data_IF_212317754061
#
_entry.id   IF_212317754061
#
_cell.length_a   1.000
_cell.length_b   1.000
_cell.length_c   1.000
_cell.angle_alpha   90.00
_cell.angle_beta   90.00
_cell.angle_gamma   90.00
#
_symmetry.space_group_name_H-M   'P 1'
#
loop_
_entity.id
_entity.type
_entity.pdbx_description
1 polymer ?
#
# COMPACT_ATOMS: atom_id res chain seq x y z
N UNK A 1 -38.75 6.76 63.11
CA UNK A 1 -37.32 6.78 62.42
C UNK A 1 -36.66 5.77 62.80
N UNK A 2 -36.44 4.69 61.61
CA UNK A 2 -35.14 3.56 61.52
C UNK A 2 -34.21 4.01 62.05
N UNK A 3 -33.20 3.66 63.23
CA UNK A 3 -31.87 4.07 62.88
C UNK A 3 -31.28 3.01 62.43
N UNK A 4 -30.41 3.68 61.60
CA UNK A 4 -29.75 2.54 60.68
C UNK A 4 -28.11 2.26 61.90
N UNK A 5 -28.26 0.73 61.62
CA UNK A 5 -27.00 0.10 62.83
C UNK A 5 -25.60 0.62 61.70
N UNK A 6 -24.60 0.75 62.60
CA UNK A 6 -23.58 1.17 62.13
C UNK A 6 -22.68 0.32 61.60
N UNK A 7 -23.57 -1.27 61.54
CA UNK A 7 -22.98 -2.30 60.78
C UNK A 7 -23.35 -2.17 59.39
N UNK A 8 -24.61 -1.82 59.18
CA UNK A 8 -25.19 -1.44 57.84
C UNK A 8 -25.05 -0.46 57.16
N UNK A 9 -24.63 0.94 57.78
CA UNK A 9 -23.46 2.00 56.71
C UNK A 9 -21.89 1.24 56.64
N UNK A 10 -21.39 0.45 57.69
CA UNK A 10 -20.04 -0.07 57.29
C UNK A 10 -20.26 -1.14 56.07
N UNK A 11 -21.12 -2.19 56.24
CA UNK A 11 -21.35 -2.86 55.42
C UNK A 11 -21.85 -2.33 53.46
N UNK A 12 -22.60 -1.13 53.73
CA UNK A 12 -22.48 -0.63 52.15
C UNK A 12 -21.61 0.10 51.97
N UNK A 13 -21.15 0.91 53.18
CA UNK A 13 -19.80 1.51 52.62
C UNK A 13 -18.54 0.97 51.97
N UNK A 14 -18.19 -0.55 53.15
CA UNK A 14 -16.92 -0.93 52.56
C UNK A 14 -17.39 -2.08 51.58
N UNK A 15 -18.47 -2.51 51.50
CA UNK A 15 -18.79 -3.74 50.32
C UNK A 15 -19.09 -2.78 48.86
N UNK A 16 -19.75 -1.74 49.38
CA UNK A 16 -19.74 -0.73 47.61
C UNK A 16 -18.47 -0.39 47.20
N UNK A 17 -17.37 -0.02 48.37
CA UNK A 17 -16.00 0.49 48.05
C UNK A 17 -15.36 -1.00 47.43
N UNK A 18 -15.74 -2.20 47.60
CA UNK A 18 -14.98 -3.49 47.71
C UNK A 18 -15.45 -3.69 45.93
N UNK A 19 -16.90 -3.45 45.81
CA UNK A 19 -17.33 -3.37 44.78
C UNK A 19 -16.81 -2.97 43.26
N UNK A 20 -16.65 -1.48 43.80
CA UNK A 20 -15.97 -0.86 42.67
C UNK A 20 -14.41 -0.58 42.43
N UNK A 21 -14.04 -1.22 43.57
CA UNK A 21 -12.71 -1.60 43.31
C UNK A 21 -12.23 -2.73 41.99
N UNK A 22 -13.13 -3.51 42.53
CA UNK A 22 -13.13 -4.79 41.90
C UNK A 22 -14.11 -4.71 40.30
N UNK A 23 -14.47 -3.87 39.92
CA UNK A 23 -15.24 -3.34 38.71
C UNK A 23 -13.98 -2.83 38.09
N UNK A 24 -13.06 -2.07 38.72
CA UNK A 24 -12.34 -1.13 38.16
C UNK A 24 -10.98 -1.93 37.80
N UNK A 25 -10.36 -2.68 38.61
CA UNK A 25 -9.74 -3.73 38.25
C UNK A 25 -10.26 -4.31 36.61
N UNK A 26 -11.31 -5.24 37.24
CA UNK A 26 -11.81 -6.07 36.06
C UNK A 26 -11.90 -5.37 34.60
N UNK A 27 -12.40 -4.14 34.84
CA UNK A 27 -12.09 -3.05 33.66
C UNK A 27 -10.73 -3.20 32.78
N UNK A 28 -9.68 -2.74 34.00
CA UNK A 28 -8.41 -3.06 33.29
C UNK A 28 -7.87 -3.86 33.07
N UNK A 29 -8.06 -4.62 33.67
CA UNK A 29 -7.68 -6.10 33.04
C UNK A 29 -8.47 -6.62 31.47
N UNK A 30 -9.83 -6.37 31.42
CA UNK A 30 -10.38 -6.06 30.00
C UNK A 30 -9.86 -5.44 29.23
N UNK A 31 -9.80 -4.02 29.26
CA UNK A 31 -9.31 -2.75 28.53
C UNK A 31 -7.54 -3.39 28.15
N UNK A 32 -7.09 -4.10 28.68
CA UNK A 32 -5.64 -4.10 28.49
C UNK A 32 -5.57 -5.54 27.54
N UNK A 33 -6.60 -6.49 27.29
CA UNK A 33 -6.39 -7.29 26.74
C UNK A 33 -7.36 -7.05 25.07
N UNK A 34 -8.39 -5.52 25.19
CA UNK A 34 -9.01 -5.66 23.80
C UNK A 34 -7.87 -4.12 23.71
N UNK A 35 -6.88 -4.53 22.79
CA UNK A 35 -6.22 -3.03 21.55
C UNK A 35 -7.48 -2.70 21.05
N UNK A 36 -7.93 -1.52 21.99
CA UNK A 36 -9.23 -0.44 21.39
C UNK A 36 -8.07 0.60 20.88
N UNK A 37 -7.49 0.45 20.04
CA UNK A 37 -7.14 1.82 18.92
C UNK A 37 -8.18 2.25 18.47
N UNK A 38 -8.34 3.53 19.14
CA UNK A 38 -9.17 4.34 17.99
C UNK A 38 -8.54 5.23 17.81
N UNK A 39 -8.14 5.78 16.40
CA UNK A 39 -7.86 6.82 16.05
C UNK A 39 -8.17 7.74 15.56
N UNK A 40 -8.62 9.03 16.87
CA UNK A 40 -8.96 10.40 17.02
C UNK A 40 -8.35 11.46 15.98
N UNK A 41 -7.25 11.02 15.40
CA UNK A 41 -6.29 12.06 14.56
C UNK A 41 -7.26 12.50 13.12
N UNK A 42 -7.32 14.08 12.77
CA UNK A 42 -7.40 14.85 11.76
C UNK A 42 -6.68 13.63 10.66
N UNK A 43 -7.92 12.61 9.64
CA UNK A 43 -7.30 12.17 8.65
C UNK A 43 -7.43 10.69 8.75
N UNK A 44 -7.23 10.39 10.37
CA UNK A 44 -6.99 8.95 10.40
C UNK A 44 -5.71 8.19 10.32
N UNK A 45 -4.75 9.36 10.35
CA UNK A 45 -3.15 8.60 9.83
C UNK A 45 -2.40 7.13 10.32
N UNK A 46 -3.47 6.71 11.30
CA UNK A 46 -2.98 5.04 11.88
C UNK A 46 -3.93 4.39 11.55
N UNK A 47 -4.60 4.29 10.78
CA UNK A 47 -5.77 3.51 10.16
C UNK A 47 -5.54 3.35 8.75
N UNK A 48 -5.07 1.60 8.53
CA UNK A 48 -5.72 1.30 6.90
C UNK A 48 -6.32 1.86 6.45
N UNK A 49 -5.94 2.74 5.01
CA UNK A 49 -7.00 3.17 4.33
C UNK A 49 -8.23 1.74 3.50
N UNK A 50 -9.46 1.77 3.10
CA UNK A 50 -10.45 0.70 2.95
C UNK A 50 -9.66 0.06 1.45
N UNK A 51 -9.01 0.85 0.79
CA UNK A 51 -8.62 0.10 -0.06
C UNK A 51 -7.32 -0.89 0.05
N UNK A 52 -6.76 -0.85 0.99
CA UNK A 52 -5.49 -1.18 1.42
C UNK A 52 -6.19 -2.44 2.13
N UNK A 53 -7.66 -2.06 3.19
CA UNK A 53 -8.03 -3.62 3.99
C UNK A 53 -8.50 -4.23 2.97
N UNK A 54 -9.38 -4.01 1.96
CA UNK A 54 -9.97 -4.78 1.02
C UNK A 54 -8.24 -5.56 0.06
N UNK A 55 -7.60 -4.86 -0.11
CA UNK A 55 -6.34 -6.06 -0.90
C UNK A 55 -5.94 -6.60 0.11
N UNK A 56 -5.69 -6.64 1.17
CA UNK A 56 -5.48 -7.56 2.19
C UNK A 56 -6.32 -8.45 2.69
N UNK A 57 -7.19 -8.11 3.03
CA UNK A 57 -8.93 -9.43 2.66
C UNK A 57 -8.93 -10.29 1.73
N UNK A 58 -8.71 -9.64 0.20
CA UNK A 58 -8.89 -10.66 -0.53
C UNK A 58 -7.64 -11.53 -0.99
N UNK A 59 -6.33 -11.54 0.10
CA UNK A 59 -5.49 -12.65 0.12
C UNK A 59 -6.49 -14.00 0.57
N UNK A 60 -7.57 -13.46 1.43
CA UNK A 60 -7.81 -15.24 2.30
C UNK A 60 -8.63 -15.77 0.53
N UNK A 61 -9.10 -15.27 -0.64
CA UNK A 61 -10.15 -15.50 -1.33
C UNK A 61 -8.98 -16.24 -2.52
N UNK A 62 -8.01 -15.74 -2.94
CA UNK A 62 -7.27 -16.16 -3.65
C UNK A 62 -6.56 -17.52 -3.47
N UNK A 63 -6.53 -18.14 -2.15
CA UNK A 63 -6.51 -18.99 -1.14
C UNK A 63 -7.26 -20.30 -1.43
N UNK A 64 -7.45 -21.43 -2.47
CA UNK A 64 -8.01 -22.39 -2.57
C UNK A 64 -7.41 -23.44 -1.14
N UNK A 65 -7.89 -24.44 -1.32
CA UNK A 65 -8.78 -25.10 0.00
C UNK A 65 -7.29 -25.72 0.88
N UNK A 66 -5.87 -25.42 -0.09
CA UNK A 66 -4.82 -25.90 0.69
C UNK A 66 -4.02 -25.20 1.69
N UNK A 67 -4.11 -25.51 2.70
CA UNK A 67 -3.35 -24.78 4.08
C UNK A 67 -1.84 -24.72 3.80
N UNK A 68 -1.44 -24.89 2.67
CA UNK A 68 0.08 -24.53 2.47
C UNK A 68 0.63 -23.78 1.17
N UNK A 69 -1.05 -23.04 1.26
CA UNK A 69 -0.74 -21.80 0.24
C UNK A 69 0.27 -20.67 0.34
N UNK A 70 0.74 -20.18 -0.56
CA UNK A 70 1.81 -19.64 -0.35
C UNK A 70 1.72 -17.89 0.11
N UNK A 71 2.13 -17.44 1.05
CA UNK A 71 1.59 -16.44 2.43
C UNK A 71 2.87 -15.31 1.34
N UNK A 72 1.63 -13.97 1.69
CA UNK A 72 2.82 -12.44 1.14
C UNK A 72 3.54 -12.95 2.46
N UNK A 73 5.12 -11.97 1.58
CA UNK A 73 5.86 -12.28 2.86
C UNK A 73 6.38 -10.61 2.61
N UNK A 74 7.01 -9.76 3.56
CA UNK A 74 7.27 -8.29 3.90
C UNK A 74 8.68 -8.95 4.89
N UNK A 75 9.93 -9.05 4.02
CA UNK A 75 10.57 -8.86 4.83
C UNK A 75 11.25 -6.78 4.73
N UNK A 76 11.05 -6.59 6.35
CA UNK A 76 11.77 -4.92 7.06
C UNK A 76 12.69 -5.07 7.33
N UNK A 77 13.57 -3.94 6.33
CA UNK A 77 15.01 -4.09 6.65
C UNK A 77 15.09 -2.66 7.18
N UNK A 78 15.72 -2.90 8.82
CA UNK A 78 16.06 -1.35 9.68
C UNK A 78 17.16 -1.56 10.68
N UNK A 79 18.52 -0.87 10.11
CA UNK A 79 19.38 -0.79 11.23
C UNK A 79 19.12 0.07 12.31
N UNK A 80 19.24 -1.08 13.27
CA UNK A 80 19.01 -0.32 14.99
C UNK A 80 20.24 -0.16 15.70
N UNK A 81 20.06 0.85 16.67
CA UNK A 81 21.73 1.05 17.56
C UNK A 81 22.32 1.55 16.78
N UNK A 82 22.35 2.03 15.97
CA UNK A 82 23.07 2.80 15.16
C UNK A 82 23.38 4.49 15.90
N UNK A 83 24.10 5.01 16.46
CA UNK A 83 24.28 6.86 17.21
C UNK A 83 24.00 7.85 16.27
N UNK A 84 24.71 7.51 15.22
CA UNK A 84 24.98 8.07 13.97
C UNK A 84 24.06 8.62 12.91
N UNK A 85 22.73 7.89 13.32
CA UNK A 85 21.30 7.88 12.81
C UNK A 85 20.30 9.41 13.17
N UNK A 86 20.22 9.67 11.80
CA UNK A 86 19.26 11.47 12.50
C UNK A 86 18.09 10.92 13.31
N UNK A 87 17.63 11.18 14.63
CA UNK A 87 16.65 10.98 15.24
C UNK A 87 15.52 11.14 14.23
N UNK A 88 14.95 12.25 13.06
CA UNK A 88 14.03 11.87 12.50
C UNK A 88 13.65 10.52 11.51
N UNK A 89 15.31 10.34 11.25
CA UNK A 89 15.27 9.27 10.56
C UNK A 89 14.78 7.71 11.27
N UNK A 90 15.28 7.72 12.05
CA UNK A 90 14.90 6.94 13.32
C UNK A 90 13.46 6.77 13.51
N UNK A 91 13.11 7.76 13.93
CA UNK A 91 11.43 7.96 14.37
C UNK A 91 10.31 7.20 13.20
N UNK A 92 10.72 8.13 11.99
CA UNK A 92 9.93 7.48 10.75
C UNK A 92 10.24 5.83 10.34
N UNK A 93 11.55 5.56 10.84
CA UNK A 93 11.41 3.88 10.65
C UNK A 93 10.88 3.56 12.01
N UNK A 94 10.40 3.47 12.53
CA UNK A 94 9.56 3.25 13.81
C UNK A 94 8.09 3.41 13.02
N UNK A 95 7.47 4.30 12.45
CA UNK A 95 6.54 4.93 12.30
C UNK A 95 5.59 3.59 11.00
N UNK A 96 7.17 3.45 10.43
CA UNK A 96 7.07 2.59 9.02
C UNK A 96 6.64 1.03 9.84
N UNK A 97 7.46 0.59 10.95
CA UNK A 97 7.21 -0.69 11.35
C UNK A 97 5.67 -0.49 12.18
N UNK A 98 5.04 0.49 12.61
CA UNK A 98 4.33 0.25 13.48
C UNK A 98 3.10 0.20 12.27
N UNK A 99 3.33 0.52 11.26
CA UNK A 99 2.35 0.69 10.03
C UNK A 99 2.42 -0.67 9.22
N UNK A 100 3.55 -1.50 9.12
CA UNK A 100 3.64 -2.86 8.98
C UNK A 100 3.26 -3.64 9.40
N UNK A 101 2.99 -3.58 10.93
CA UNK A 101 2.50 -4.52 11.99
C UNK A 101 0.94 -4.04 11.87
N UNK A 102 0.45 -3.14 11.01
CA UNK A 102 -1.01 -2.91 11.07
C UNK A 102 -1.56 -3.75 9.61
N UNK A 103 -0.57 -3.63 8.67
CA UNK A 103 -0.50 -4.63 7.52
C UNK A 103 -1.02 -6.05 7.84
N UNK A 104 0.18 -6.84 9.31
CA UNK A 104 0.36 -7.48 9.46
C UNK A 104 -1.10 -8.24 10.53
N UNK A 105 -1.46 -7.71 11.11
CA UNK A 105 -2.83 -7.46 11.96
C UNK A 105 -4.33 -7.51 11.25
N UNK A 106 -4.23 -7.01 9.67
CA UNK A 106 -5.49 -6.56 8.98
C UNK A 106 -5.25 -7.85 8.22
N UNK A 107 -4.13 -8.41 7.71
CA UNK A 107 -3.88 -9.49 6.68
C UNK A 107 -3.95 -11.16 7.97
N UNK A 108 -3.47 -10.76 8.85
CA UNK A 108 -3.65 -12.08 9.99
C UNK A 108 -2.71 -13.39 9.69
N UNK A 109 -3.06 -14.23 9.25
CA UNK A 109 -2.41 -15.62 8.57
C UNK A 109 -1.63 -15.56 7.94
N UNK A 110 -2.12 -14.58 6.48
CA UNK A 110 -1.93 -14.48 5.52
C UNK A 110 -0.70 -13.72 4.73
N UNK A 111 -0.12 -13.12 5.71
CA UNK A 111 0.97 -12.41 6.05
C UNK A 111 1.98 -12.48 7.02
N UNK A 112 3.29 -13.24 6.41
CA UNK A 112 4.53 -13.13 7.24
C UNK A 112 4.98 -11.63 7.11
N UNK A 113 5.21 -11.60 8.27
CA UNK A 113 6.54 -9.95 8.34
C UNK A 113 7.37 -10.44 9.45
N UNK A 114 8.55 -10.25 8.14
CA UNK A 114 9.97 -10.27 8.87
C UNK A 114 10.68 -9.02 9.15
N UNK A 115 10.84 -8.75 10.51
CA UNK A 115 11.54 -7.38 10.83
C UNK A 115 13.12 -7.97 10.93
N UNK A 116 14.08 -7.37 10.07
CA UNK A 116 15.57 -7.67 10.18
C UNK A 116 16.55 -6.22 10.32
N UNK A 117 17.48 -6.66 11.00
CA UNK A 117 18.33 -5.20 11.69
C UNK A 117 19.78 -5.62 10.52
N UNK A 118 20.05 -5.51 10.17
CA UNK A 118 21.30 -4.95 9.07
C UNK A 118 22.23 -4.86 9.49
N UNK A 119 23.32 -4.98 10.09
CA UNK A 119 24.65 -4.68 10.53
C UNK A 119 25.79 -5.28 9.78
N UNK A 120 26.97 -4.44 9.57
CA UNK A 120 28.26 -4.57 8.84
C UNK A 120 28.77 -5.57 9.29
N UNK A 121 29.16 -6.37 8.00
CA UNK A 121 29.48 -7.74 7.87
C UNK A 121 28.49 -8.57 8.67
N UNK A 122 27.35 -8.74 8.88
CA UNK A 122 26.21 -9.85 9.29
C UNK A 122 25.71 -10.47 7.74
N UNK A 123 25.25 -11.87 7.95
CA UNK A 123 24.44 -12.58 7.55
C UNK A 123 23.00 -11.41 6.79
N UNK A 124 22.50 -10.34 7.21
CA UNK A 124 21.49 -9.78 7.49
C UNK A 124 21.13 -8.22 6.56
N UNK A 125 22.84 -8.16 6.30
CA UNK A 125 23.06 -7.15 5.43
C UNK A 125 23.40 -7.99 4.46
N UNK A 126 24.08 -9.04 4.00
CA UNK A 126 23.93 -9.66 2.71
C UNK A 126 22.48 -10.52 2.30
N UNK A 127 21.94 -10.18 3.02
CA UNK A 127 20.31 -10.65 2.83
C UNK A 127 19.45 -9.61 2.55
N UNK A 128 19.82 -8.19 2.92
CA UNK A 128 19.41 -7.18 2.37
C UNK A 128 20.36 -6.49 1.26
N UNK A 129 20.84 -6.78 0.62
CA UNK A 129 21.37 -6.58 -0.55
C UNK A 129 21.30 -7.53 -1.39
N UNK A 130 20.65 -8.58 -1.29
CA UNK A 130 20.16 -9.73 -1.75
C UNK A 130 18.98 -9.29 -2.56
N UNK A 131 18.52 -9.12 -1.52
CA UNK A 131 16.84 -8.35 -2.19
C UNK A 131 16.56 -6.91 -2.22
N UNK A 132 18.05 -6.66 -2.39
CA UNK A 132 17.81 -4.67 -3.57
C UNK A 132 17.83 -4.08 -2.49
N UNK A 133 18.06 -3.83 -1.46
CA UNK A 133 18.05 -3.08 -0.15
C UNK A 133 19.25 -2.32 -0.16
N UNK A 134 19.17 -0.95 -0.51
CA UNK A 134 20.34 0.51 -0.51
C UNK A 134 20.30 0.92 0.86
N UNK A 135 21.75 0.69 1.18
CA UNK A 135 22.62 1.26 2.66
C UNK A 135 22.71 2.89 1.90
N UNK A 136 21.63 3.77 3.36
CA UNK A 136 21.92 5.15 3.08
C UNK A 136 23.03 5.27 4.26
N UNK A 137 24.30 6.30 3.00
CA UNK A 137 25.46 6.57 4.08
C UNK A 137 26.69 5.69 4.56
N UNK A 138 25.98 4.26 3.25
CA UNK A 138 26.88 3.06 3.98
C UNK A 138 26.71 2.09 4.93
N UNK A 139 26.23 2.49 5.76
CA UNK A 139 25.48 1.59 7.37
C UNK A 139 24.54 1.56 7.43
N UNK A 140 23.38 2.81 7.71
CA UNK A 140 22.27 2.58 7.70
C UNK A 140 21.23 2.18 6.50
N UNK A 141 20.36 1.08 6.05
CA UNK A 141 19.50 0.28 6.31
C UNK A 141 18.30 0.59 6.29
N UNK A 142 17.16 0.86 5.21
CA UNK A 142 16.19 1.10 5.71
C UNK A 142 14.69 0.59 4.75
N UNK A 143 14.73 -0.04 4.40
CA UNK A 143 13.90 -0.58 3.01
C UNK A 143 13.43 -1.57 3.30
N UNK A 144 12.21 -2.18 2.42
CA UNK A 144 11.39 -3.32 2.37
C UNK A 144 11.32 -4.05 1.37
N UNK A 145 11.02 -5.38 0.89
CA UNK A 145 10.98 -6.22 -0.13
C UNK A 145 9.96 -7.01 0.33
N UNK A 146 8.85 -7.30 -1.09
CA UNK A 146 7.29 -7.63 -1.00
C UNK A 146 7.61 -8.94 -1.66
N UNK A 147 7.19 -10.32 -1.63
CA UNK A 147 7.11 -11.29 -2.14
C UNK A 147 5.92 -12.14 -2.04
N UNK A 148 5.42 -12.60 -2.94
CA UNK A 148 4.33 -13.68 -3.24
C UNK A 148 4.94 -14.71 -4.34
N UNK A 149 5.05 -16.08 -3.86
CA UNK A 149 5.24 -17.14 -5.04
C UNK A 149 6.70 -16.72 -5.35
N UNK A 150 6.66 -16.99 -6.61
CA UNK A 150 7.76 -16.31 -7.45
C UNK A 150 7.92 -14.89 -7.42
N UNK A 151 7.39 -13.88 -7.19
CA UNK A 151 7.06 -12.70 -7.35
C UNK A 151 7.74 -11.67 -6.53
N UNK A 152 8.66 -11.01 -6.42
CA UNK A 152 9.33 -10.37 -5.95
C UNK A 152 9.23 -8.59 -6.29
N UNK A 153 8.81 -7.69 -5.28
CA UNK A 153 8.98 -5.77 -5.71
C UNK A 153 9.59 -5.34 -4.42
N UNK A 154 10.32 -4.98 -4.53
CA UNK A 154 11.23 -3.87 -3.61
C UNK A 154 11.29 -2.40 -3.17
N UNK A 155 11.24 -1.72 -2.31
CA UNK A 155 11.48 -0.55 -1.76
C UNK A 155 12.88 -0.59 -1.22
N UNK A 156 13.77 0.09 -2.14
CA UNK A 156 15.06 -0.25 -1.84
C UNK A 156 15.67 0.71 -0.64
N UNK A 157 14.88 2.32 -0.79
CA UNK A 157 15.18 2.85 -0.03
C UNK A 157 14.18 3.71 0.18
N UNK A 158 13.31 3.95 1.53
CA UNK A 158 12.34 4.66 2.19
C UNK A 158 12.84 5.92 2.54
N UNK A 159 12.15 6.82 1.78
CA UNK A 159 12.39 8.50 2.08
C UNK A 159 11.11 9.11 3.18
N UNK A 160 11.99 9.94 4.34
CA UNK A 160 10.60 10.55 4.66
C UNK A 160 10.06 11.10 4.17
N UNK A 161 10.32 12.19 3.02
CA UNK A 161 9.37 13.30 2.73
C UNK A 161 8.49 12.82 1.78
N UNK A 162 8.47 11.48 1.89
CA UNK A 162 7.09 10.26 1.14
C UNK A 162 6.64 9.57 2.09
N UNK A 163 6.36 9.79 3.35
CA UNK A 163 6.16 9.41 4.46
C UNK A 163 4.17 9.64 4.08
N UNK A 164 3.59 10.69 3.72
CA UNK A 164 1.95 10.52 2.84
C UNK A 164 1.90 9.58 2.42
N UNK A 165 2.33 8.96 1.12
CA UNK A 165 2.30 8.04 0.23
C UNK A 165 2.92 6.56 0.51
N UNK A 166 3.39 6.80 1.59
CA UNK A 166 3.75 5.06 1.75
C UNK A 166 2.85 3.71 1.59
N UNK A 167 1.80 4.17 2.46
CA UNK A 167 0.85 3.22 2.46
C UNK A 167 0.58 2.75 1.36
N UNK A 168 0.34 3.77 0.26
CA UNK A 168 -0.07 3.42 -1.48
C UNK A 168 1.14 3.19 -2.02
N UNK A 169 2.55 2.96 -1.57
CA UNK A 169 3.74 2.47 -2.56
C UNK A 169 3.91 1.00 -1.95
N UNK A 170 3.52 0.83 -0.58
CA UNK A 170 2.72 -0.50 -0.14
C UNK A 170 2.26 -1.51 -0.53
N UNK A 171 1.52 -1.20 -0.65
CA UNK A 171 -0.24 -1.42 -1.37
C UNK A 171 0.22 -2.08 -2.72
N UNK A 172 0.33 -0.96 -3.29
CA UNK A 172 0.75 -0.88 -4.93
C UNK A 172 1.72 -2.04 -5.18
N UNK A 173 3.02 -2.29 -4.34
CA UNK A 173 3.49 -3.21 -4.26
C UNK A 173 2.99 -4.28 -4.25
N UNK A 174 2.24 -4.92 -3.19
CA UNK A 174 1.56 -5.57 -2.65
C UNK A 174 0.39 -6.26 -4.04
N UNK A 175 -0.52 -5.29 -4.61
CA UNK A 175 -0.88 -5.46 -6.01
C UNK A 175 0.06 -6.61 -6.92
N UNK A 176 0.80 -5.63 -7.58
CA UNK A 176 2.22 -6.06 -8.31
C UNK A 176 2.59 -7.82 -8.08
N UNK A 177 2.48 -8.22 -6.86
CA UNK A 177 3.28 -9.24 -6.30
C UNK A 177 2.16 -10.21 -6.51
N UNK A 178 1.00 -9.99 -5.85
CA UNK A 178 -0.38 -10.49 -6.28
C UNK A 178 -0.76 -10.80 -7.70
N UNK A 179 -0.64 -9.99 -8.79
CA UNK A 179 -1.18 -9.74 -9.73
C UNK A 179 -0.28 -9.18 -10.77
N UNK A 180 0.72 -10.38 -11.16
CA UNK A 180 2.55 -10.05 -11.97
C UNK A 180 1.81 -9.79 -13.78
N UNK A 181 0.54 -10.16 -13.85
CA UNK A 181 -0.08 -9.68 -15.08
C UNK A 181 -0.68 -8.15 -14.87
N UNK A 182 0.09 -7.51 -15.74
CA UNK A 182 -0.54 -6.23 -16.08
C UNK A 182 -1.88 -5.94 -16.46
N UNK A 183 -2.60 -5.30 -15.87
CA UNK A 183 -4.02 -4.91 -16.56
C UNK A 183 -3.93 -4.39 -18.00
N UNK A 184 -4.60 -4.48 -18.90
CA UNK A 184 -4.13 -3.94 -20.19
C UNK A 184 -5.37 -2.74 -20.50
N UNK A 185 -5.06 -1.69 -20.31
CA UNK A 185 -5.73 -0.30 -20.37
C UNK A 185 -5.47 0.15 -21.69
N UNK A 186 -6.73 0.07 -22.74
CA UNK A 186 -6.63 1.10 -23.70
C UNK A 186 -7.08 2.03 -23.92
N UNK A 187 -6.00 3.17 -24.45
CA UNK A 187 -6.50 4.40 -24.63
C UNK A 187 -6.85 5.09 -25.97
N UNK A 188 -8.03 5.62 -26.33
CA UNK A 188 -8.40 6.02 -27.32
C UNK A 188 -8.71 7.47 -27.38
N UNK A 189 -8.06 8.05 -27.99
CA UNK A 189 -8.24 9.73 -28.17
C UNK A 189 -8.23 10.23 -29.49
N UNK A 190 -8.56 11.27 -29.82
CA UNK A 190 -8.63 11.99 -30.98
C UNK A 190 -7.54 13.12 -30.77
N UNK A 191 -7.19 13.20 -29.56
CA UNK A 191 -5.98 14.52 -29.31
C UNK A 191 -4.70 13.59 -29.67
N UNK A 192 -3.49 14.32 -29.22
CA UNK A 192 -1.85 13.53 -29.84
C UNK A 192 -1.78 13.55 -28.27
N UNK A 193 -2.46 12.58 -27.53
CA UNK A 193 -1.80 12.38 -25.80
C UNK A 193 -0.38 11.37 -25.64
N UNK A 194 -0.29 10.28 -27.49
CA UNK A 194 0.65 9.47 -27.17
C UNK A 194 2.40 10.11 -27.77
N UNK A 195 1.88 11.66 -27.64
CA UNK A 195 3.30 12.43 -28.46
C UNK A 195 3.42 12.11 -29.87
N UNK A 196 5.05 12.23 -30.29
CA UNK A 196 4.98 12.30 -31.70
C UNK A 196 5.19 13.65 -32.28
N UNK A 197 5.21 13.61 -33.84
CA UNK A 197 5.39 14.82 -34.37
C UNK A 197 3.81 15.44 -34.14
N UNK A 198 3.91 17.66 -33.89
CA UNK A 198 3.59 17.72 -33.93
C UNK A 198 2.65 18.52 -35.33
N UNK A 199 1.73 17.76 -35.26
CA UNK A 199 0.30 18.13 -36.58
C UNK A 199 -0.49 19.33 -36.54
N UNK A 200 -0.27 20.13 -35.60
CA UNK A 200 -0.91 21.54 -35.90
C UNK A 200 0.46 22.15 -36.11
N UNK A 201 1.14 22.23 -36.91
CA UNK A 201 2.68 22.53 -37.30
C UNK A 201 3.19 22.01 -38.48
N UNK A 202 3.24 22.66 -39.72
CA UNK A 202 3.54 22.09 -40.21
C UNK A 202 5.32 21.85 -41.16
N UNK A 203 5.60 22.57 -40.46
CA UNK A 203 7.43 23.27 -39.89
C UNK A 203 8.04 22.12 -39.31
N UNK A 204 7.21 21.28 -38.28
CA UNK A 204 7.21 20.59 -37.63
C UNK A 204 7.60 19.10 -37.91
N UNK A 205 6.87 18.55 -39.02
CA UNK A 205 6.90 17.75 -39.67
C UNK A 205 8.36 17.68 -40.81
N UNK A 206 8.93 18.97 -41.24
CA UNK A 206 9.75 19.07 -41.80
C UNK A 206 10.83 18.68 -40.67
N UNK A 207 10.88 18.86 -39.80
CA UNK A 207 12.09 19.40 -38.87
C UNK A 207 11.73 17.23 -37.89
N UNK A 208 12.76 16.29 -38.28
CA UNK A 208 12.95 15.59 -37.62
C UNK A 208 13.41 15.11 -36.05
N UNK A 209 13.26 16.84 -35.63
CA UNK A 209 13.99 16.77 -34.48
C UNK A 209 12.80 16.49 -33.10
N UNK A 210 11.82 17.44 -33.67
CA UNK A 210 11.08 17.82 -32.33
C UNK A 210 9.93 17.01 -31.87
N UNK A 211 10.07 15.65 -31.57
CA UNK A 211 9.42 15.03 -31.30
C UNK A 211 8.48 15.47 -29.80
N UNK A 212 7.65 15.59 -29.76
CA UNK A 212 6.40 16.09 -28.45
C UNK A 212 6.78 14.59 -27.69
N UNK A 213 6.38 14.68 -26.15
CA UNK A 213 6.61 13.38 -25.28
C UNK A 213 5.35 13.05 -25.08
N UNK A 214 4.70 12.04 -25.02
CA UNK A 214 3.58 11.58 -24.53
C UNK A 214 2.56 12.16 -23.41
N UNK A 215 1.74 12.63 -23.50
CA UNK A 215 1.26 13.54 -22.17
C UNK A 215 1.08 12.60 -21.01
N UNK A 216 1.73 13.28 -19.70
CA UNK A 216 1.91 13.03 -18.13
C UNK A 216 1.16 11.51 -17.46
N UNK A 217 -0.14 11.85 -17.80
CA UNK A 217 -0.79 10.55 -17.70
C UNK A 217 -0.78 9.02 -18.27
N UNK A 218 -0.39 9.52 -19.78
CA UNK A 218 0.01 8.21 -20.04
C UNK A 218 1.19 7.56 -19.82
N UNK A 219 2.14 8.47 -19.50
CA UNK A 219 3.62 7.98 -18.96
C UNK A 219 3.01 7.58 -17.83
N UNK A 220 1.94 7.84 -16.85
CA UNK A 220 2.26 7.74 -15.52
C UNK A 220 1.37 6.06 -15.39
N UNK A 221 0.61 5.72 -16.42
CA UNK A 221 -0.27 4.55 -16.62
C UNK A 221 0.74 3.16 -16.71
N UNK A 222 1.72 3.80 -17.92
CA UNK A 222 2.81 2.49 -18.64
C UNK A 222 3.47 2.10 -17.36
N UNK A 223 3.80 2.40 -16.39
CA UNK A 223 4.28 2.56 -15.54
C UNK A 223 3.68 0.97 -14.29
N UNK A 224 2.33 1.15 -14.43
CA UNK A 224 1.60 0.18 -13.90
C UNK A 224 0.67 -0.90 -14.83
N UNK A 225 0.33 -0.09 -15.92
CA UNK A 225 -0.46 -1.03 -16.46
C UNK A 225 0.11 -1.17 -18.07
N UNK A 226 -0.28 -2.30 -18.59
CA UNK A 226 0.22 -2.38 -20.20
C UNK A 226 -0.98 -1.62 -21.05
N UNK A 227 -0.19 -0.45 -21.70
CA UNK A 227 -0.88 0.71 -22.21
C UNK A 227 -1.01 0.68 -23.63
N UNK A 228 -2.49 0.40 -24.20
CA UNK A 228 -2.51 0.51 -25.38
C UNK A 228 -3.01 1.25 -26.82
N UNK A 229 -2.59 1.44 -27.82
CA UNK A 229 -3.58 2.88 -28.18
C UNK A 229 -4.34 2.09 -28.85
N UNK A 230 -5.58 2.65 -28.94
CA UNK A 230 -6.83 2.48 -30.05
C UNK A 230 -7.46 3.61 -30.76
N UNK A 231 -7.12 3.19 -31.68
CA UNK A 231 -7.34 4.09 -32.68
C UNK A 231 -9.06 4.31 -32.92
N UNK A 232 -9.51 5.93 -32.80
CA UNK A 232 -10.41 6.79 -32.63
C UNK A 232 -11.39 6.30 -33.80
N UNK A 233 -10.73 5.64 -35.06
CA UNK A 233 -11.86 4.97 -35.89
C UNK A 233 -11.89 2.92 -35.96
N UNK A 234 -11.10 2.28 -35.01
CA UNK A 234 -11.41 1.37 -34.41
C UNK A 234 -12.89 0.70 -34.74
N UNK A 235 -13.42 -0.09 -35.55
CA UNK A 235 -14.17 -0.92 -35.74
C UNK A 235 -14.52 -1.82 -34.47
N UNK A 236 -13.67 -2.72 -33.72
CA UNK A 236 -13.87 -3.39 -32.71
C UNK A 236 -12.46 -3.01 -31.53
N UNK A 237 -12.71 -3.68 -30.25
CA UNK A 237 -12.11 -3.17 -29.53
C UNK A 237 -11.16 -4.83 -29.05
N UNK A 238 -10.18 -5.20 -28.81
CA UNK A 238 -9.38 -6.11 -28.65
C UNK A 238 -9.94 -6.47 -27.39
N UNK A 239 -10.53 -8.28 -27.26
CA UNK A 239 -10.65 -8.45 -26.35
C UNK A 239 -9.67 -8.69 -24.97
N UNK A 240 -8.54 -8.50 -25.43
CA UNK A 240 -7.16 -8.18 -24.51
C UNK A 240 -7.64 -7.46 -23.41
N UNK A 241 -8.37 -5.61 -24.10
CA UNK A 241 -8.14 -4.86 -23.29
C UNK A 241 -9.41 -4.98 -21.96
N UNK A 242 -8.77 -4.45 -20.82
CA UNK A 242 -9.41 -5.03 -19.88
C UNK A 242 -10.20 -3.73 -19.23
N UNK A 243 -9.67 -2.05 -18.98
CA UNK A 243 -10.40 -1.18 -19.03
C UNK A 243 -9.99 -0.04 -20.08
N UNK A 244 -10.82 0.27 -21.18
CA UNK A 244 -11.53 1.08 -22.22
C UNK A 244 -10.96 2.93 -21.17
N UNK A 245 -10.11 3.56 -21.88
CA UNK A 245 -10.42 5.25 -21.53
C UNK A 245 -10.45 5.75 -22.87
N UNK A 246 -11.52 6.57 -22.67
CA UNK A 246 -11.73 7.06 -23.81
C UNK A 246 -11.86 8.67 -23.51
N UNK A 247 -11.21 9.25 -24.19
CA UNK A 247 -10.75 10.97 -23.65
C UNK A 247 -10.77 11.84 -25.05
N UNK A 248 -11.70 12.66 -25.14
CA UNK A 248 -12.01 13.72 -25.85
C UNK A 248 -12.48 12.78 -27.47
N UNK A 249 -14.27 12.06 -27.71
CA UNK A 249 -13.72 11.31 -28.75
C UNK A 249 -14.41 12.44 -29.39
N UNK A 250 -13.64 12.87 -30.73
CA UNK A 250 -14.47 13.51 -31.94
C UNK A 250 -14.86 12.74 -33.23
N UNK A 251 -15.89 13.12 -33.49
CA UNK A 251 -15.93 12.04 -35.13
C UNK A 251 -16.10 10.36 -35.08
N UNK A 252 -16.40 10.46 -34.12
CA UNK A 252 -16.30 8.66 -34.16
C UNK A 252 -17.34 8.19 -35.02
N UNK A 253 -16.92 7.00 -35.97
CA UNK A 253 -17.95 6.96 -36.60
C UNK A 253 -19.44 6.18 -35.70
N UNK A 254 -20.12 6.04 -36.63
CA UNK A 254 -21.14 4.46 -36.53
C UNK A 254 -20.82 3.19 -35.47
N UNK A 255 -19.41 2.87 -36.68
CA UNK A 255 -19.36 1.53 -36.06
C UNK A 255 -18.34 1.42 -35.13
N UNK A 256 -17.52 2.38 -35.01
CA UNK A 256 -16.71 2.67 -33.42
C UNK A 256 -17.42 3.10 -31.98
N UNK A 257 -18.26 3.99 -32.32
CA UNK A 257 -20.31 4.04 -31.28
C UNK A 257 -20.71 3.01 -31.10
N UNK A 258 -21.24 1.62 -31.79
CA UNK A 258 -21.13 0.34 -31.75
C UNK A 258 -20.05 -0.71 -31.04
N UNK A 259 -18.84 -0.45 -31.21
CA UNK A 259 -17.99 -1.01 -30.53
C UNK A 259 -17.62 -0.41 -29.09
N UNK A 260 -18.01 0.49 -29.13
CA UNK A 260 -17.79 1.38 -27.12
C UNK A 260 -18.67 0.54 -26.64
N UNK A 261 -20.11 0.40 -26.88
CA UNK A 261 -21.34 -0.09 -26.63
C UNK A 261 -21.09 -1.30 -26.05
N UNK A 262 -20.52 -2.36 -26.87
CA UNK A 262 -19.89 -4.23 -26.94
C UNK A 262 -19.53 -3.92 -25.21
#
# INVERSE_FOLDING_TARGET
>A
MKKESKLDILLHGVGGAAVVFTCVVLFNIVSAQVKFRADFTEGKVFTLSEGTRNILKDLDKDRGDDSDSAKLKIRFFRTKGNNDVPIMLSSFAQRVEDLLDQYKETAGSNLELEKINPSPDTDEEDLAVKDGISSIQGTFYLGMSISYLDSVETLPSLDPRRERNLEYDISRRITKVLKPKKTVVGVMSSLNVWGGPDRSNPMAMMNRGQQQPAWVFVQQLRQDYDVQQIQPAATEIDKTVDVLLVIHPKSLSEQTEYALDQ
#
